data_IF_099616655445
#
_entry.id   IF_099616655445
#
_cell.length_a   1.000
_cell.length_b   1.000
_cell.length_c   1.000
_cell.angle_alpha   90.00
_cell.angle_beta   90.00
_cell.angle_gamma   90.00
#
_symmetry.space_group_name_H-M   'P 1'
#
loop_
_entity.id
_entity.type
_entity.pdbx_description
1 polymer ?
#
# COMPACT_ATOMS: atom_id res chain seq x y z
N UNK A 1 -20.63 -32.67 -21.88
CA UNK A 1 -20.21 -32.36 -20.66
C UNK A 1 -19.85 -30.52 -20.24
N UNK A 2 -19.55 -29.78 -21.28
CA UNK A 2 -19.72 -28.16 -20.73
C UNK A 2 -20.77 -27.90 -20.70
N UNK A 3 -22.15 -28.62 -21.22
CA UNK A 3 -23.39 -27.37 -21.67
C UNK A 3 -23.98 -28.33 -20.18
N UNK A 4 -23.62 -29.12 -19.76
CA UNK A 4 -24.28 -29.89 -17.96
C UNK A 4 -23.58 -29.08 -17.28
N UNK A 5 -22.18 -28.82 -17.26
CA UNK A 5 -21.79 -28.28 -16.28
C UNK A 5 -22.10 -26.85 -16.04
N UNK A 6 -22.33 -25.72 -17.07
CA UNK A 6 -23.50 -24.69 -17.51
C UNK A 6 -24.81 -24.45 -16.57
N UNK A 7 -25.34 -26.34 -16.61
CA UNK A 7 -26.83 -25.79 -16.26
C UNK A 7 -26.38 -25.95 -14.79
N UNK A 8 -25.65 -26.51 -14.21
CA UNK A 8 -25.92 -27.52 -13.15
C UNK A 8 -25.21 -25.83 -12.13
N UNK A 9 -24.25 -25.55 -12.83
CA UNK A 9 -23.68 -23.78 -12.09
C UNK A 9 -24.97 -22.85 -12.18
N UNK A 10 -25.62 -22.55 -12.75
CA UNK A 10 -26.53 -21.79 -13.51
C UNK A 10 -27.72 -22.00 -12.16
N UNK A 11 -27.95 -23.29 -11.88
CA UNK A 11 -28.74 -23.60 -11.21
C UNK A 11 -28.47 -24.00 -9.44
N UNK A 12 -27.23 -23.79 -9.20
CA UNK A 12 -26.51 -23.49 -7.57
C UNK A 12 -26.81 -22.05 -7.32
N UNK A 13 -26.05 -21.19 -8.75
CA UNK A 13 -26.20 -19.75 -8.32
C UNK A 13 -27.68 -19.32 -8.28
N UNK A 14 -28.34 -19.72 -8.79
CA UNK A 14 -29.82 -19.45 -8.88
C UNK A 14 -30.00 -19.89 -7.18
N UNK A 15 -30.03 -21.04 -6.75
CA UNK A 15 -30.47 -21.15 -5.52
C UNK A 15 -29.54 -20.61 -4.59
N UNK A 16 -28.46 -20.03 -5.01
CA UNK A 16 -27.57 -19.42 -3.46
C UNK A 16 -27.77 -17.84 -3.53
N UNK A 17 -28.67 -17.26 -4.73
CA UNK A 17 -29.36 -16.08 -4.87
C UNK A 17 -30.84 -16.18 -4.37
N UNK A 18 -31.44 -17.09 -4.81
CA UNK A 18 -32.74 -17.06 -4.40
C UNK A 18 -32.56 -17.10 -2.61
N UNK A 19 -31.89 -17.83 -2.09
CA UNK A 19 -31.45 -18.39 -0.42
C UNK A 19 -31.19 -16.54 0.07
N UNK A 20 -30.59 -16.05 -0.43
CA UNK A 20 -30.05 -14.89 0.24
C UNK A 20 -31.51 -14.08 0.02
N UNK A 21 -32.45 -13.94 -1.41
CA UNK A 21 -33.57 -13.38 -1.14
C UNK A 21 -34.16 -13.45 -0.26
N UNK A 22 -34.53 -14.53 -0.12
CA UNK A 22 -35.68 -15.26 1.05
C UNK A 22 -35.51 -14.67 2.20
N UNK A 23 -33.91 -15.32 2.45
CA UNK A 23 -33.72 -14.76 3.29
C UNK A 23 -33.49 -13.22 4.13
N UNK A 24 -33.24 -12.27 3.65
CA UNK A 24 -33.62 -10.88 3.68
C UNK A 24 -34.54 -10.83 3.47
N UNK A 25 -36.11 -10.97 2.83
CA UNK A 25 -36.97 -11.19 3.09
C UNK A 25 -37.73 -11.46 4.00
N UNK A 26 -37.56 -12.56 4.71
CA UNK A 26 -37.63 -13.02 5.74
C UNK A 26 -37.00 -12.71 7.41
N UNK A 27 -35.80 -12.21 6.71
CA UNK A 27 -35.20 -10.74 8.28
C UNK A 27 -36.13 -9.52 8.18
N UNK A 28 -36.40 -9.14 6.87
CA UNK A 28 -37.38 -8.24 6.87
C UNK A 28 -39.03 -8.24 7.61
N UNK A 29 -39.65 -9.16 6.99
CA UNK A 29 -40.68 -9.55 7.50
C UNK A 29 -40.72 -9.74 9.26
N UNK A 30 -39.75 -10.52 9.53
CA UNK A 30 -39.37 -10.76 11.35
C UNK A 30 -39.49 -9.01 12.17
N UNK A 31 -38.78 -8.19 11.31
CA UNK A 31 -38.03 -6.67 11.57
C UNK A 31 -39.29 -6.34 11.63
N UNK A 32 -40.08 -6.11 10.66
CA UNK A 32 -41.31 -5.54 10.47
C UNK A 32 -42.72 -6.29 11.56
N UNK A 33 -43.12 -7.49 11.80
CA UNK A 33 -43.34 -8.17 12.79
C UNK A 33 -42.89 -7.79 14.43
N UNK A 34 -42.02 -7.88 13.97
CA UNK A 34 -41.55 -7.49 15.88
C UNK A 34 -41.62 -5.69 16.11
N UNK A 35 -41.66 -5.43 15.29
CA UNK A 35 -41.85 -3.54 15.20
C UNK A 35 -43.48 -3.29 15.72
N UNK A 36 -44.36 -4.02 15.09
CA UNK A 36 -45.93 -3.97 15.25
C UNK A 36 -46.38 -4.28 16.71
N UNK A 37 -45.60 -4.77 17.51
CA UNK A 37 -46.20 -6.06 18.39
C UNK A 37 -45.89 -5.19 19.88
N UNK A 38 -45.51 -3.89 20.49
CA UNK A 38 -44.78 -3.33 21.29
C UNK A 38 -45.16 -1.90 21.61
N UNK A 39 -46.10 -1.97 23.05
CA UNK A 39 -46.05 -0.65 23.85
C UNK A 39 -45.08 -0.93 25.09
N UNK A 40 -44.78 0.59 25.21
CA UNK A 40 -43.69 0.38 25.85
C UNK A 40 -41.99 1.25 25.14
N UNK A 41 -42.20 2.73 24.66
CA UNK A 41 -42.00 2.57 22.88
C UNK A 41 -40.84 3.34 22.67
N UNK A 42 -40.01 3.83 23.21
CA UNK A 42 -38.87 4.41 22.84
C UNK A 42 -37.47 3.81 23.04
N UNK A 43 -37.21 3.56 24.11
CA UNK A 43 -35.45 3.15 24.53
C UNK A 43 -35.68 1.83 24.54
N UNK A 44 -36.36 0.84 24.27
CA UNK A 44 -36.07 -0.46 23.80
C UNK A 44 -35.55 -0.15 22.09
N UNK A 45 -36.46 0.77 21.08
CA UNK A 45 -35.98 0.83 19.99
C UNK A 45 -34.86 1.21 19.68
N UNK A 46 -34.39 2.71 20.49
CA UNK A 46 -33.36 3.12 20.50
C UNK A 46 -31.96 2.26 20.77
N UNK A 47 -32.62 0.97 21.85
CA UNK A 47 -31.21 0.00 21.81
C UNK A 47 -31.36 -1.59 21.12
N UNK A 48 -31.73 -1.34 20.09
CA UNK A 48 -31.77 -2.10 18.69
C UNK A 48 -31.66 -1.03 17.81
N UNK A 49 -32.03 -0.58 18.00
CA UNK A 49 -32.47 -0.42 16.44
C UNK A 49 -30.98 0.65 15.91
N UNK A 50 -30.22 1.02 17.39
CA UNK A 50 -28.84 2.07 17.51
C UNK A 50 -27.76 1.03 16.68
N UNK A 51 -27.86 0.25 17.63
CA UNK A 51 -27.08 -1.24 17.01
C UNK A 51 -26.89 -1.78 15.78
N UNK A 52 -28.45 -1.93 15.15
CA UNK A 52 -28.60 -2.31 13.84
C UNK A 52 -28.47 -1.27 12.80
N UNK A 53 -28.83 -0.23 12.97
CA UNK A 53 -28.13 0.95 12.53
C UNK A 53 -26.60 1.36 11.77
N UNK A 54 -26.15 1.41 13.36
CA UNK A 54 -24.51 1.51 13.19
C UNK A 54 -24.22 0.46 12.48
N UNK A 55 -24.51 -0.83 12.41
CA UNK A 55 -23.75 -2.41 12.07
C UNK A 55 -24.64 -2.10 10.49
N UNK A 56 -25.60 -1.01 9.70
CA UNK A 56 -26.05 -1.04 8.10
C UNK A 56 -24.60 0.25 7.99
N UNK A 57 -24.74 1.06 8.84
CA UNK A 57 -23.88 2.22 8.23
C UNK A 57 -22.12 1.52 7.96
N UNK A 58 -21.59 1.05 8.99
CA UNK A 58 -20.90 -0.31 8.51
C UNK A 58 -20.45 -0.51 7.28
N UNK A 59 -22.01 -1.73 7.20
CA UNK A 59 -21.98 -2.35 5.96
C UNK A 59 -21.81 -1.99 4.72
N UNK A 60 -22.49 -0.25 4.90
CA UNK A 60 -22.34 0.43 3.68
C UNK A 60 -21.50 1.49 3.48
N UNK A 61 -20.88 1.50 4.47
CA UNK A 61 -19.34 2.39 4.67
C UNK A 61 -18.22 1.75 4.12
N UNK A 62 -17.99 0.51 4.20
CA UNK A 62 -17.14 -0.42 4.16
C UNK A 62 -16.77 -0.31 2.94
N UNK A 63 -17.60 -0.43 1.30
CA UNK A 63 -17.42 -0.52 -0.31
C UNK A 63 -17.25 1.03 -0.22
N UNK A 64 -17.57 1.63 0.68
CA UNK A 64 -17.34 3.20 -0.17
C UNK A 64 -15.97 3.59 0.43
N UNK A 65 -15.61 3.35 1.58
CA UNK A 65 -14.29 3.62 1.81
C UNK A 65 -13.15 3.06 1.89
N UNK A 66 -13.24 1.54 1.45
CA UNK A 66 -12.82 0.58 0.68
C UNK A 66 -12.07 1.05 -0.55
N UNK A 67 -11.25 1.76 -0.76
CA UNK A 67 -10.29 2.32 -2.01
C UNK A 67 -9.06 2.11 -2.36
N UNK A 68 -8.49 1.00 -2.23
CA UNK A 68 -7.33 0.76 -2.85
C UNK A 68 -7.47 1.24 -4.50
N UNK A 69 -6.73 2.31 -4.21
CA UNK A 69 -5.97 3.11 -6.01
C UNK A 69 -4.96 2.71 -5.75
N UNK A 70 -4.92 1.91 -7.02
CA UNK A 70 -3.04 1.44 -7.61
C UNK A 70 -3.23 1.90 -9.03
N UNK A 71 -3.76 3.35 -9.35
CA UNK A 71 -3.30 3.77 -10.30
C UNK A 71 -1.82 4.21 -10.56
N UNK A 72 -1.10 3.23 -11.26
CA UNK A 72 -0.10 3.91 -11.50
C UNK A 72 0.38 5.46 -12.56
N UNK A 73 -0.60 6.05 -13.20
CA UNK A 73 -0.48 7.15 -14.11
C UNK A 73 -0.23 8.10 -12.50
N UNK A 74 1.35 8.62 -12.59
CA UNK A 74 1.70 9.71 -11.78
C UNK A 74 1.39 11.25 -12.13
N UNK A 75 0.84 12.00 -12.20
CA UNK A 75 0.70 13.25 -12.26
C UNK A 75 1.28 14.32 -11.68
N UNK A 76 2.76 13.93 -11.06
CA UNK A 76 3.88 14.87 -10.61
C UNK A 76 4.80 15.10 -11.64
N UNK A 77 4.55 16.52 -11.93
CA UNK A 77 5.53 16.99 -12.75
C UNK A 77 7.29 18.04 -11.82
N UNK A 78 7.92 17.11 -11.87
CA UNK A 78 9.19 18.16 -10.78
C UNK A 78 9.55 19.74 -11.60
N UNK A 79 9.72 20.48 -10.73
CA UNK A 79 9.98 21.56 -11.09
C UNK A 79 11.23 22.05 -11.68
N UNK A 80 11.89 22.88 -13.09
CA UNK A 80 12.56 22.84 -13.06
C UNK A 80 14.26 22.95 -12.48
N UNK A 81 15.04 21.76 -13.33
CA UNK A 81 16.02 21.70 -12.77
C UNK A 81 16.00 20.67 -11.42
N UNK A 82 14.59 20.17 -11.24
CA UNK A 82 14.56 19.12 -9.46
C UNK A 82 14.75 18.50 -10.22
N UNK A 83 14.52 16.65 -9.26
CA UNK A 83 14.48 15.50 -9.36
C UNK A 83 13.08 15.17 -9.57
N UNK A 84 12.73 14.13 -10.50
CA UNK A 84 11.60 13.45 -10.56
C UNK A 84 11.35 12.58 -9.67
N UNK A 85 12.24 12.00 -9.14
CA UNK A 85 12.38 10.93 -7.65
C UNK A 85 11.93 11.35 -6.45
N UNK A 86 12.50 13.06 -5.94
CA UNK A 86 11.63 13.53 -5.35
C UNK A 86 10.52 14.05 -5.32
N UNK A 87 10.44 14.07 -6.63
CA UNK A 87 8.37 14.72 -6.54
C UNK A 87 7.67 13.51 -6.51
N UNK A 88 7.99 12.02 -6.85
CA UNK A 88 7.58 10.84 -6.80
C UNK A 88 7.32 10.59 -5.24
N UNK A 89 8.37 10.91 -4.12
CA UNK A 89 8.18 10.72 -3.16
C UNK A 89 7.33 11.67 -2.43
N UNK A 90 7.33 13.19 -2.24
CA UNK A 90 5.77 13.95 -2.24
C UNK A 90 4.37 13.38 -2.98
N UNK A 91 5.13 13.11 -3.64
CA UNK A 91 3.55 12.67 -4.51
C UNK A 91 2.65 11.36 -4.02
N UNK A 92 3.55 10.61 -3.57
CA UNK A 92 3.38 9.00 -2.30
C UNK A 92 2.78 9.87 -1.31
N UNK A 93 3.04 10.64 -0.80
CA UNK A 93 3.32 11.18 1.13
C UNK A 93 1.42 11.94 0.53
N UNK A 94 1.42 12.66 -0.71
CA UNK A 94 0.60 13.90 -0.70
C UNK A 94 -0.78 13.21 -0.77
N UNK A 95 -0.92 11.89 -1.88
CA UNK A 95 -1.50 11.01 -1.80
C UNK A 95 -2.33 10.67 -1.04
N UNK A 96 -1.67 10.09 0.01
CA UNK A 96 -2.20 9.08 1.55
C UNK A 96 -2.36 10.59 2.71
N UNK A 97 -1.95 11.46 2.06
CA UNK A 97 -2.09 12.24 3.30
C UNK A 97 -3.00 13.18 3.28
N UNK A 98 -3.13 13.54 2.31
CA UNK A 98 -4.32 14.69 1.49
C UNK A 98 -5.18 14.35 0.82
N UNK A 99 -5.13 13.45 -0.10
CA UNK A 99 -6.68 13.01 -1.25
C UNK A 99 -6.81 12.00 -0.63
N UNK A 100 -6.32 10.46 -0.31
CA UNK A 100 -7.09 9.35 0.31
C UNK A 100 -7.27 9.39 1.81
N UNK A 101 -7.00 9.86 2.97
CA UNK A 101 -7.28 10.53 4.20
C UNK A 101 -6.09 9.17 4.65
N UNK A 102 -5.51 9.54 5.98
CA UNK A 102 -4.68 8.78 6.39
C UNK A 102 -5.51 7.61 7.21
N UNK A 103 -6.25 6.36 6.76
CA UNK A 103 -6.52 5.45 7.85
C UNK A 103 -6.12 4.43 8.67
N UNK A 104 -5.09 4.07 8.63
CA UNK A 104 -4.28 3.69 10.04
C UNK A 104 -4.58 4.42 11.43
N UNK A 105 -4.89 6.05 11.10
CA UNK A 105 -5.30 6.98 11.95
C UNK A 105 -7.03 6.91 12.18
N UNK A 106 -7.99 6.13 11.62
CA UNK A 106 -9.52 6.01 11.45
C UNK A 106 -9.85 5.73 12.84
N UNK A 107 -11.02 5.90 14.15
CA UNK A 107 -11.44 6.04 14.95
C UNK A 107 -12.13 4.45 14.41
N UNK A 108 -12.59 3.32 15.64
CA UNK A 108 -13.25 2.63 15.42
C UNK A 108 -14.25 2.70 15.12
N UNK A 109 -15.20 3.74 15.17
CA UNK A 109 -16.64 4.06 14.79
C UNK A 109 -16.72 4.08 13.50
N UNK A 110 -15.19 4.61 12.71
CA UNK A 110 -15.57 4.48 11.12
C UNK A 110 -15.47 3.04 10.63
N UNK A 111 -15.89 2.96 9.36
CA UNK A 111 -16.52 1.97 8.44
C UNK A 111 -15.03 1.12 7.77
N UNK A 112 -13.90 2.00 7.79
CA UNK A 112 -13.00 1.54 7.06
C UNK A 112 -11.71 0.92 8.65
N UNK A 113 -12.28 1.08 9.69
CA UNK A 113 -11.56 0.68 10.54
C UNK A 113 -11.79 -1.20 10.46
N UNK A 114 -13.28 -1.52 10.23
CA UNK A 114 -13.57 -3.08 9.88
C UNK A 114 -13.11 -3.70 8.56
N UNK A 115 -11.87 -2.36 7.47
CA UNK A 115 -11.62 -2.97 6.93
C UNK A 115 -10.18 -2.85 6.63
N UNK A 116 -9.53 -3.79 6.93
CA UNK A 116 -7.95 -3.10 7.23
C UNK A 116 -7.03 -3.22 5.52
N UNK A 117 -7.65 -4.00 4.98
CA UNK A 117 -6.85 -3.49 3.42
C UNK A 117 -6.43 -1.69 3.30
N UNK A 118 -7.12 -1.19 3.16
CA UNK A 118 -6.55 0.52 2.82
C UNK A 118 -5.51 1.03 3.95
N UNK A 119 -5.44 0.45 5.28
CA UNK A 119 -4.25 0.78 6.33
C UNK A 119 -3.45 -0.10 5.96
N UNK A 120 -3.42 -1.17 5.61
CA UNK A 120 -2.43 -1.93 5.01
C UNK A 120 -1.49 -1.67 4.04
N UNK A 121 -2.53 -1.54 2.69
CA UNK A 121 -2.30 -0.88 1.84
C UNK A 121 -0.87 0.80 2.39
N UNK A 122 -1.19 1.46 2.82
CA UNK A 122 -1.10 2.91 3.39
C UNK A 122 0.26 2.61 4.23
N UNK A 123 -0.01 1.44 5.08
CA UNK A 123 1.20 1.27 5.52
C UNK A 123 2.17 1.12 4.98
N UNK A 124 2.25 -0.13 3.72
CA UNK A 124 3.26 -0.56 2.83
C UNK A 124 3.69 0.87 2.16
N UNK A 125 2.48 1.53 1.45
CA UNK A 125 3.62 2.63 1.03
C UNK A 125 4.30 3.84 1.75
N UNK A 126 3.78 3.67 3.27
CA UNK A 126 4.85 4.87 4.04
C UNK A 126 5.65 4.32 4.16
N UNK A 127 5.65 2.94 4.93
CA UNK A 127 6.82 2.12 4.75
C UNK A 127 7.89 1.90 3.86
N UNK A 128 7.67 2.07 2.74
CA UNK A 128 8.59 2.12 1.64
C UNK A 128 9.39 3.45 1.11
N UNK A 129 8.43 4.67 1.53
CA UNK A 129 8.66 6.01 1.45
C UNK A 129 9.67 6.23 2.68
N UNK A 130 9.31 6.02 3.67
CA UNK A 130 10.59 6.36 4.87
C UNK A 130 11.67 5.63 4.90
N UNK A 131 11.89 4.28 4.15
CA UNK A 131 13.10 3.76 3.95
C UNK A 131 14.18 4.05 2.52
N UNK A 132 12.65 4.82 1.96
CA UNK A 132 13.86 4.91 0.53
C UNK A 132 14.08 6.99 1.30
N UNK A 133 13.68 7.34 1.56
CA UNK A 133 13.81 8.99 2.58
C UNK A 133 15.17 9.08 3.10
N UNK A 134 15.72 7.86 3.56
CA UNK A 134 16.93 7.74 4.33
C UNK A 134 17.47 7.84 3.05
N UNK A 135 17.36 6.67 2.22
CA UNK A 135 18.27 6.70 1.48
C UNK A 135 18.61 7.77 0.35
N UNK A 136 17.58 8.61 0.47
CA UNK A 136 17.23 10.01 -0.51
C UNK A 136 18.54 11.01 0.10
N UNK A 137 18.77 10.83 1.51
CA UNK A 137 19.63 11.91 2.54
C UNK A 137 20.75 10.94 2.27
N UNK A 138 20.80 9.91 2.85
CA UNK A 138 22.49 9.55 2.75
C UNK A 138 23.26 9.18 1.38
N UNK A 139 22.50 8.91 0.62
CA UNK A 139 23.27 8.65 -0.78
C UNK A 139 23.04 9.19 -2.32
N UNK A 140 21.79 9.32 -2.37
CA UNK A 140 21.59 10.68 -3.32
C UNK A 140 21.59 12.40 -2.95
N UNK A 141 21.06 12.92 -1.33
CA UNK A 141 21.04 14.20 -1.20
C UNK A 141 22.79 14.66 -1.41
N UNK A 142 23.93 13.87 -1.00
CA UNK A 142 25.00 14.09 -0.96
C UNK A 142 26.16 13.85 -1.62
N UNK A 143 27.26 14.82 -2.11
CA UNK A 143 27.83 15.00 -3.26
C UNK A 143 29.29 14.14 -2.39
N UNK A 144 29.23 12.97 -3.42
CA UNK A 144 30.18 11.82 -2.77
C UNK A 144 30.41 10.73 -1.54
N UNK A 145 29.46 11.34 -1.13
CA UNK A 145 28.46 10.61 0.49
C UNK A 145 29.52 11.32 1.83
N UNK A 146 30.06 12.71 0.97
CA UNK A 146 30.90 13.34 2.25
C UNK A 146 30.55 14.66 2.70
N UNK A 147 29.50 15.48 1.88
CA UNK A 147 29.24 16.55 1.89
C UNK A 147 28.51 17.20 2.82
N UNK A 148 27.70 17.76 3.95
CA UNK A 148 27.00 17.97 4.73
C UNK A 148 25.74 17.49 4.44
N UNK A 149 24.94 16.90 5.25
CA UNK A 149 23.45 16.78 4.85
C UNK A 149 22.56 17.94 5.13
N UNK A 150 21.19 17.62 3.72
CA UNK A 150 20.74 18.87 3.37
C UNK A 150 19.30 18.99 4.43
N UNK A 151 19.50 19.90 5.28
CA UNK A 151 18.49 20.15 6.48
C UNK A 151 17.11 19.76 6.21
N UNK A 152 16.56 20.18 5.51
CA UNK A 152 15.32 19.56 4.67
C UNK A 152 15.30 17.86 4.50
N UNK A 153 16.23 17.03 3.96
CA UNK A 153 16.45 16.01 4.03
C UNK A 153 16.24 15.46 4.89
N UNK A 154 17.07 15.77 6.34
CA UNK A 154 17.12 15.27 7.50
C UNK A 154 16.18 15.03 7.96
N UNK A 155 15.22 16.69 7.97
CA UNK A 155 14.00 16.89 8.83
C UNK A 155 13.03 15.69 7.89
N UNK A 156 12.68 15.74 6.57
CA UNK A 156 11.88 14.72 6.02
C UNK A 156 12.08 13.25 5.97
N UNK A 157 13.65 12.55 6.16
CA UNK A 157 13.53 11.58 6.94
C UNK A 157 13.43 11.19 8.27
N UNK A 158 13.26 11.89 9.34
CA UNK A 158 13.19 12.03 10.52
C UNK A 158 11.55 11.86 10.41
N UNK A 159 10.29 12.99 10.11
CA UNK A 159 9.39 13.40 10.01
C UNK A 159 8.43 11.65 9.29
N UNK A 160 8.96 11.16 8.51
CA UNK A 160 8.52 10.08 7.35
C UNK A 160 9.09 8.67 8.09
N UNK A 161 9.69 8.96 9.53
CA UNK A 161 10.39 7.56 10.42
C UNK A 161 9.61 7.42 11.31
N UNK A 162 8.27 8.71 11.43
CA UNK A 162 7.26 8.69 12.17
C UNK A 162 6.01 7.00 12.06
N UNK A 163 6.06 6.39 13.17
CA UNK A 163 4.98 5.48 13.28
C UNK A 163 3.80 5.43 13.03
N UNK A 164 3.48 4.74 11.74
CA UNK A 164 2.04 4.79 10.99
C UNK A 164 0.83 4.99 11.57
N UNK A 165 0.85 4.18 12.84
CA UNK A 165 -0.46 4.24 13.98
C UNK A 165 -0.36 5.23 14.83
N UNK A 166 0.28 6.17 15.18
CA UNK A 166 0.51 6.73 15.76
C UNK A 166 -0.50 8.19 16.22
N UNK A 167 -1.40 7.95 17.08
CA UNK A 167 -2.57 8.91 17.22
C UNK A 167 -2.49 10.05 18.24
N UNK A 168 -3.22 10.81 18.02
CA UNK A 168 -2.86 12.15 18.78
C UNK A 168 -3.07 11.66 20.79
N UNK A 169 -4.08 10.61 21.08
CA UNK A 169 -3.24 10.11 22.48
C UNK A 169 -2.66 8.81 22.26
N UNK A 170 -1.80 8.65 22.71
CA UNK A 170 -1.59 7.46 22.93
C UNK A 170 -1.33 6.65 24.71
N UNK A 171 -2.59 5.82 23.96
CA UNK A 171 -2.53 5.41 25.66
C UNK A 171 -1.45 3.96 26.22
N UNK A 172 -0.90 3.92 25.11
CA UNK A 172 0.71 2.86 25.63
C UNK A 172 1.46 4.41 26.40
N UNK A 173 2.29 5.30 25.74
CA UNK A 173 2.98 6.20 26.32
C UNK A 173 2.56 7.39 27.27
N UNK A 174 1.48 8.39 27.11
CA UNK A 174 1.28 9.35 27.70
C UNK A 174 -0.11 10.03 26.85
N UNK A 175 -0.87 10.00 28.45
CA UNK A 175 -1.95 10.90 27.80
C UNK A 175 -2.08 12.27 27.13
N UNK A 176 -0.69 13.16 27.37
CA UNK A 176 -0.66 14.20 26.59
C UNK A 176 -0.91 14.09 25.06
N UNK A 177 -1.61 15.42 24.84
CA UNK A 177 -1.86 15.22 23.23
C UNK A 177 -0.36 15.25 22.49
N UNK A 178 -0.25 14.20 21.42
CA UNK A 178 0.94 13.76 20.94
C UNK A 178 0.70 14.30 19.09
N UNK A 179 1.37 14.93 18.27
CA UNK A 179 1.30 15.21 16.78
C UNK A 179 0.92 13.80 16.25
N UNK A 180 -0.11 13.23 15.48
CA UNK A 180 -0.37 12.77 14.57
C UNK A 180 0.40 11.81 13.77
N UNK A 181 0.42 10.94 13.09
CA UNK A 181 1.43 10.70 12.28
C UNK A 181 0.89 11.41 10.71
N UNK A 182 -0.16 11.51 10.56
CA UNK A 182 -0.58 12.32 9.03
C UNK A 182 -0.12 13.94 9.37
N UNK A 183 0.39 14.91 10.61
CA UNK A 183 1.11 15.80 10.44
C UNK A 183 2.43 15.87 10.32
N UNK A 184 2.83 14.81 10.99
CA UNK A 184 4.76 14.58 10.61
C UNK A 184 4.90 14.47 9.27
N UNK A 185 3.88 13.72 8.38
CA UNK A 185 4.19 13.60 7.05
C UNK A 185 3.91 14.62 5.85
N UNK A 186 2.62 15.76 6.56
CA UNK A 186 2.25 16.39 5.75
C UNK A 186 3.57 17.84 6.01
N UNK A 187 4.46 17.58 7.00
CA UNK A 187 5.42 18.34 7.24
C UNK A 187 6.58 17.97 6.62
N UNK A 188 6.59 16.77 5.99
CA UNK A 188 8.04 16.30 5.46
C UNK A 188 7.52 16.80 3.87
N UNK A 189 6.24 16.86 3.70
CA UNK A 189 6.05 17.41 2.37
C UNK A 189 6.49 19.01 2.10
N UNK A 190 6.13 20.03 2.77
CA UNK A 190 7.22 21.34 3.04
C UNK A 190 8.47 20.81 2.57
N UNK A 191 9.09 20.12 3.27
CA UNK A 191 10.68 19.93 3.19
C UNK A 191 11.66 19.40 2.21
N UNK A 192 10.44 18.45 1.45
CA UNK A 192 10.94 17.62 0.59
C UNK A 192 10.45 18.82 -0.68
N UNK A 193 9.11 19.55 -0.84
CA UNK A 193 9.18 20.47 -2.17
C UNK A 193 10.23 21.72 -2.00
N UNK A 194 10.36 22.25 -0.71
CA UNK A 194 11.66 23.11 -0.26
C UNK A 194 13.10 22.87 -1.17
N UNK A 195 13.24 21.34 -1.15
CA UNK A 195 14.21 20.51 -0.99
C UNK A 195 14.61 20.67 -2.89
N UNK A 196 13.55 20.12 -3.44
CA UNK A 196 13.74 20.04 -4.85
C UNK A 196 13.36 21.25 -5.56
N UNK A 197 12.37 22.48 -4.92
CA UNK A 197 12.82 23.50 -5.31
C UNK A 197 14.34 23.95 -5.10
N UNK A 198 15.40 24.06 -4.51
CA UNK A 198 16.54 24.50 -3.92
C UNK A 198 17.33 23.14 -4.97
N UNK A 199 17.07 22.35 -5.50
CA UNK A 199 17.71 21.80 -6.73
C UNK A 199 17.55 22.21 -7.53
N UNK A 200 16.40 23.13 -8.12
CA UNK A 200 16.25 23.72 -9.70
C UNK A 200 16.99 24.78 -9.74
N UNK A 201 17.30 25.49 -8.00
CA UNK A 201 18.50 26.30 -8.14
C UNK A 201 19.93 26.28 -7.69
N UNK A 202 20.20 24.85 -7.96
CA UNK A 202 21.65 24.56 -7.34
C UNK A 202 22.42 24.69 -6.16
N UNK A 203 20.99 25.43 -5.09
CA UNK A 203 21.66 25.35 -3.92
C UNK A 203 21.62 24.13 -2.74
N UNK A 204 20.95 22.87 -3.15
CA UNK A 204 21.08 21.51 -2.98
C UNK A 204 21.30 20.64 -3.91
N UNK A 205 21.47 19.54 -3.57
CA UNK A 205 22.12 18.47 -4.59
C UNK A 205 21.54 17.17 -4.59
N UNK A 206 21.61 16.60 -5.77
CA UNK A 206 20.99 15.25 -6.18
C UNK A 206 22.38 14.69 -7.07
N UNK A 207 22.70 13.76 -6.63
CA UNK A 207 23.85 13.47 -6.88
C UNK A 207 24.04 12.11 -7.99
N UNK A 208 23.66 11.99 -9.15
CA UNK A 208 23.21 11.50 -10.24
C UNK A 208 23.98 10.08 -10.97
N UNK A 209 24.93 9.88 -10.25
CA UNK A 209 26.54 9.36 -10.04
C UNK A 209 26.07 7.03 -10.16
N UNK A 210 26.50 6.76 -10.90
CA UNK A 210 26.46 5.59 -11.32
C UNK A 210 26.32 4.85 -10.04
N UNK A 211 27.25 4.46 -8.87
CA UNK A 211 27.53 4.05 -7.31
C UNK A 211 26.29 4.31 -6.51
N UNK A 212 25.82 5.64 -6.75
CA UNK A 212 24.55 5.99 -5.60
C UNK A 212 23.50 5.64 -6.32
N UNK A 213 22.83 5.28 -8.01
CA UNK A 213 22.02 4.40 -8.34
C UNK A 213 21.86 3.15 -7.81
N UNK A 214 23.45 2.51 -7.93
CA UNK A 214 23.70 1.07 -7.64
C UNK A 214 23.19 1.17 -6.20
N UNK A 215 23.38 1.81 -5.19
CA UNK A 215 22.97 1.70 -3.75
C UNK A 215 21.53 1.96 -3.62
N UNK A 216 20.83 2.36 -4.17
CA UNK A 216 19.79 2.99 -4.17
C UNK A 216 18.84 1.42 -4.95
N UNK A 217 19.25 1.09 -5.68
CA UNK A 217 18.61 -0.28 -6.26
C UNK A 217 18.88 -1.17 -5.34
N UNK A 218 20.06 -1.37 -5.06
CA UNK A 218 20.33 -2.53 -3.74
C UNK A 218 19.61 -2.36 -2.69
N UNK A 219 19.37 -1.12 -2.02
CA UNK A 219 18.39 -1.31 -1.47
C UNK A 219 17.41 -2.04 -1.15
N UNK A 220 16.61 -1.03 -2.56
CA UNK A 220 15.31 -1.39 -2.97
C UNK A 220 14.80 -2.77 -2.81
N UNK A 221 16.20 -4.04 -3.88
CA UNK A 221 15.87 -5.25 -3.52
C UNK A 221 16.09 -5.75 -2.35
N UNK A 222 16.60 -5.47 -1.47
CA UNK A 222 16.94 -5.50 0.05
C UNK A 222 15.55 -5.71 0.62
N UNK A 223 14.43 -4.76 0.21
CA UNK A 223 13.32 -4.45 1.03
C UNK A 223 12.36 -5.04 0.39
N UNK A 224 12.54 -5.66 -0.94
CA UNK A 224 11.54 -6.45 -1.71
C UNK A 224 11.81 -7.92 -1.13
N UNK A 225 13.46 -8.67 -0.84
CA UNK A 225 13.69 -9.72 -0.71
C UNK A 225 13.19 -9.85 1.13
N UNK A 226 13.13 -8.99 1.87
CA UNK A 226 12.71 -9.41 3.29
C UNK A 226 10.65 -9.23 3.57
N UNK A 227 10.03 -8.55 2.38
CA UNK A 227 8.66 -8.90 1.81
C UNK A 227 8.25 -10.32 1.41
N UNK A 228 9.53 -10.90 0.53
CA UNK A 228 9.12 -12.33 -0.28
C UNK A 228 9.43 -13.27 0.84
N UNK A 229 10.15 -12.55 1.86
CA UNK A 229 10.48 -13.87 2.79
C UNK A 229 9.35 -13.66 3.94
N UNK A 230 8.89 -12.52 4.13
CA UNK A 230 7.17 -12.66 4.73
C UNK A 230 6.35 -12.96 3.98
N UNK A 231 6.21 -13.68 2.87
CA UNK A 231 4.99 -14.02 2.35
C UNK A 231 5.46 -15.66 2.26
N UNK A 232 6.83 -15.81 2.30
CA UNK A 232 7.09 -17.24 2.40
C UNK A 232 7.01 -17.95 3.49
N UNK A 233 7.14 -17.49 4.78
CA UNK A 233 6.83 -17.77 5.87
C UNK A 233 5.55 -18.05 6.08
N UNK A 234 4.83 -17.16 6.23
CA UNK A 234 3.19 -16.90 6.09
C UNK A 234 2.34 -17.86 5.30
N UNK A 235 2.89 -17.78 3.83
CA UNK A 235 2.75 -19.39 3.39
C UNK A 235 2.84 -20.81 3.80
N UNK A 236 3.89 -21.23 4.55
CA UNK A 236 4.80 -22.25 4.55
C UNK A 236 3.73 -22.36 6.14
N UNK A 237 3.84 -21.83 7.04
CA UNK A 237 2.95 -21.67 8.51
C UNK A 237 1.17 -22.01 8.75
N UNK A 238 1.08 -21.30 6.97
CA UNK A 238 -1.05 -20.87 7.24
C UNK A 238 -1.57 -21.32 6.07
N UNK A 239 -0.47 -21.99 4.61
CA UNK A 239 -0.85 -21.83 3.58
C UNK A 239 -2.21 -23.39 3.84
N UNK A 240 -3.90 -23.00 3.30
CA UNK A 240 -4.61 -24.28 2.82
C UNK A 240 -5.20 -24.25 4.37
N UNK A 241 -4.80 -23.36 5.10
CA UNK A 241 -5.96 -23.00 6.17
C UNK A 241 -7.53 -22.68 6.06
N UNK A 242 -8.25 -22.06 6.79
CA UNK A 242 -9.37 -21.67 6.85
C UNK A 242 -9.89 -20.27 6.13
N UNK A 243 -10.73 -20.27 4.81
CA UNK A 243 -11.18 -18.76 4.76
C UNK A 243 -12.19 -17.80 5.37
N UNK A 244 -12.16 -16.69 5.18
CA UNK A 244 -11.17 -15.96 4.94
C UNK A 244 -10.03 -16.03 5.69
N UNK A 245 -8.70 -15.63 5.51
CA UNK A 245 -7.96 -15.50 5.96
C UNK A 245 -7.26 -14.35 5.73
N UNK A 246 -7.21 -13.30 7.40
CA UNK A 246 -7.63 -12.26 7.27
C UNK A 246 -5.85 -11.53 7.53
N UNK A 247 -4.62 -12.53 8.22
CA UNK A 247 -3.56 -12.03 8.32
C UNK A 247 -2.98 -12.30 6.67
N UNK A 248 -3.27 -13.52 6.15
CA UNK A 248 -2.91 -13.46 4.68
C UNK A 248 -3.19 -11.92 3.58
N UNK A 249 -4.35 -11.41 4.25
CA UNK A 249 -5.29 -10.19 3.45
C UNK A 249 -4.59 -9.03 4.02
N UNK A 250 -4.24 -8.52 5.64
CA UNK A 250 -2.94 -8.18 5.66
C UNK A 250 -2.04 -8.10 5.05
N UNK A 251 -0.87 -8.58 5.08
CA UNK A 251 0.31 -8.74 4.96
C UNK A 251 0.33 -8.65 3.19
N UNK A 252 -0.90 -9.24 2.64
CA UNK A 252 -1.04 -9.16 0.88
C UNK A 252 -1.04 -7.82 0.56
N UNK A 253 -1.66 -7.09 1.37
CA UNK A 253 -2.04 -5.30 0.79
C UNK A 253 -0.46 -4.24 1.74
N UNK A 254 -0.41 -4.80 2.65
CA UNK A 254 1.23 -4.34 3.16
C UNK A 254 2.32 -4.49 1.78
N UNK A 255 2.54 -5.93 1.08
CA UNK A 255 3.57 -6.06 0.25
C UNK A 255 3.00 -5.24 -0.88
N UNK A 256 1.59 -4.87 -1.26
CA UNK A 256 1.23 -4.43 -2.75
C UNK A 256 1.58 -3.02 -2.27
N UNK A 257 1.08 -2.59 -1.30
CA UNK A 257 1.15 -0.94 -1.08
C UNK A 257 3.04 -0.82 -1.05
N UNK A 258 4.09 -1.37 -0.27
CA UNK A 258 5.30 -1.27 -0.93
C UNK A 258 5.53 -1.81 -2.08
N UNK A 259 5.18 -2.73 -2.94
CA UNK A 259 5.76 -2.37 -4.18
C UNK A 259 5.08 -1.63 -5.16
N UNK A 260 3.84 -0.58 -4.38
CA UNK A 260 3.35 0.18 -5.73
C UNK A 260 4.12 1.71 -5.64
N UNK A 261 4.83 1.52 -4.03
CA UNK A 261 5.26 2.83 -3.69
C UNK A 261 6.81 2.84 -4.54
N UNK A 262 7.73 1.53 -4.41
CA UNK A 262 8.46 0.82 -5.41
C UNK A 262 8.57 1.50 -6.31
N UNK A 263 7.32 0.94 -6.98
CA UNK A 263 7.05 1.12 -8.96
C UNK A 263 7.17 2.54 -8.98
N UNK A 264 6.16 3.69 -8.38
CA UNK A 264 6.31 4.89 -8.97
C UNK A 264 7.71 5.51 -8.34
N UNK A 265 8.47 4.97 -7.49
CA UNK A 265 10.11 5.49 -7.49
C UNK A 265 10.97 4.66 -8.44
N UNK A 266 10.98 4.03 -8.91
CA UNK A 266 12.08 3.45 -10.12
C UNK A 266 11.33 3.62 -11.67
N UNK A 267 10.35 4.03 -11.51
CA UNK A 267 9.88 5.06 -13.09
C UNK A 267 10.72 6.76 -12.92
N UNK A 268 10.17 7.07 -11.50
CA UNK A 268 10.56 8.15 -11.48
C UNK A 268 12.47 8.16 -11.27
N UNK A 269 12.69 7.34 -10.58
CA UNK A 269 14.57 7.13 -10.85
C UNK A 269 15.15 7.22 -12.18
N UNK A 270 14.48 6.21 -13.01
CA UNK A 270 14.37 6.10 -14.12
C UNK A 270 15.01 7.44 -15.38
N UNK A 271 14.10 8.05 -15.31
CA UNK A 271 14.25 10.30 -15.35
C UNK A 271 15.57 10.86 -15.01
N UNK A 272 15.69 10.52 -13.42
CA UNK A 272 16.75 11.12 -12.81
C UNK A 272 17.69 10.20 -13.50
N UNK A 273 17.95 9.53 -13.44
CA UNK A 273 19.23 8.68 -14.11
C UNK A 273 19.57 8.04 -15.25
N UNK A 274 19.03 8.81 -16.30
CA UNK A 274 18.44 8.40 -17.73
C UNK A 274 19.92 8.23 -18.55
N UNK A 275 20.99 9.31 -18.30
CA UNK A 275 22.25 9.11 -18.90
C UNK A 275 22.58 8.04 -18.39
N UNK A 276 22.66 7.77 -17.26
CA UNK A 276 23.50 6.43 -16.40
C UNK A 276 22.97 5.25 -17.13
N UNK A 277 21.82 4.90 -17.52
CA UNK A 277 20.68 3.69 -17.75
C UNK A 277 21.39 4.12 -19.15
N UNK A 278 21.13 5.08 -19.90
CA UNK A 278 21.39 4.94 -21.47
C UNK A 278 23.10 4.59 -21.57
N UNK A 279 24.19 5.04 -21.10
CA UNK A 279 25.29 4.64 -20.74
C UNK A 279 26.04 3.05 -20.55
N UNK A 280 24.97 2.57 -20.05
CA UNK A 280 25.41 1.39 -19.05
C UNK A 280 24.75 0.58 -19.84
N UNK A 281 24.18 0.91 -21.12
CA UNK A 281 22.83 -0.08 -21.99
C UNK A 281 21.73 -1.04 -21.48
N UNK A 282 21.68 -0.26 -19.94
CA UNK A 282 20.39 -1.31 -19.25
C UNK A 282 19.09 -1.09 -19.00
N UNK A 283 18.83 0.19 -20.01
CA UNK A 283 17.29 0.33 -20.35
C UNK A 283 16.54 -1.15 -20.74
N UNK A 284 16.43 -1.80 -21.49
CA UNK A 284 15.66 -2.81 -21.67
C UNK A 284 15.64 -3.50 -20.33
N UNK A 285 16.73 -4.55 -19.62
CA UNK A 285 16.44 -4.52 -18.33
C UNK A 285 15.97 -3.67 -17.34
N UNK A 286 16.01 -2.75 -17.16
CA UNK A 286 15.53 -1.89 -16.30
C UNK A 286 13.58 -2.16 -16.73
N UNK A 287 13.35 -1.59 -18.12
CA UNK A 287 12.26 -1.84 -18.65
C UNK A 287 11.09 -3.73 -18.08
N UNK A 288 11.98 -4.53 -18.18
CA UNK A 288 11.36 -5.70 -17.85
C UNK A 288 11.21 -5.61 -16.18
N UNK A 289 11.94 -4.98 -15.64
CA UNK A 289 12.33 -4.85 -14.20
C UNK A 289 10.95 -4.69 -13.52
N UNK A 290 10.43 -2.72 -14.45
CA UNK A 290 9.30 -1.97 -14.39
C UNK A 290 7.81 -3.02 -14.80
N UNK A 291 8.25 -3.92 -15.74
CA UNK A 291 6.82 -4.73 -15.82
C UNK A 291 6.81 -5.74 -15.02
N UNK A 292 7.61 -6.04 -14.45
CA UNK A 292 7.39 -7.20 -13.55
C UNK A 292 6.94 -6.48 -11.63
N UNK A 293 7.44 -5.28 -11.64
CA UNK A 293 7.06 -4.52 -10.43
C UNK A 293 5.72 -3.54 -10.92
N UNK A 294 5.16 -3.46 -11.91
CA UNK A 294 4.10 -2.55 -12.24
C UNK A 294 3.07 -4.06 -11.89
N UNK A 295 3.24 -5.64 -12.70
CA UNK A 295 2.23 -6.66 -12.39
C UNK A 295 2.45 -7.29 -11.15
N UNK A 296 2.75 -6.79 -10.05
CA UNK A 296 2.88 -6.91 -8.55
C UNK A 296 2.04 -5.92 -8.08
N UNK A 297 2.23 -5.05 -8.13
CA UNK A 297 1.97 -3.59 -7.94
C UNK A 297 0.37 -3.37 -8.14
N UNK A 298 -0.20 -3.92 -9.16
CA UNK A 298 -1.91 -3.74 -9.90
C UNK A 298 -2.22 -5.67 -9.75
N UNK A 299 -1.88 -5.56 -8.79
CA UNK A 299 -2.65 -7.59 -8.35
C UNK A 299 -3.93 -6.82 -7.44
N UNK A 300 -4.99 -7.35 -8.24
CA UNK A 300 -6.49 -7.01 -7.70
C UNK A 300 -7.31 -7.86 -7.71
N UNK A 301 -6.99 -8.99 -6.49
CA UNK A 301 -8.31 -10.38 -6.29
C UNK A 301 -9.49 -9.56 -5.43
N UNK A 302 -10.95 -9.89 -5.66
CA UNK A 302 -11.49 -9.79 -5.28
C UNK A 302 -11.96 -9.91 -3.70
N UNK A 303 -11.29 -11.22 -3.26
CA UNK A 303 -10.53 -11.38 -1.96
C UNK A 303 -9.68 -12.21 -1.91
N UNK A 304 -8.77 -11.91 -1.01
CA UNK A 304 -7.57 -12.46 -0.57
C UNK A 304 -7.69 -14.23 -0.41
N UNK A 305 -7.09 -14.44 -1.07
CA UNK A 305 -6.74 -16.08 0.29
C UNK A 305 -5.43 -16.67 -0.30
N UNK A 306 -5.22 -17.71 0.86
CA UNK A 306 -3.86 -18.58 1.13
C UNK A 306 -4.32 -19.98 0.90
N UNK A 307 -5.02 -20.32 -0.20
CA UNK A 307 -5.06 -21.67 -0.36
C UNK A 307 -3.69 -22.44 -0.37
N UNK A 308 -3.84 -24.13 -0.53
CA UNK A 308 -2.35 -24.81 -0.18
C UNK A 308 -2.03 -24.27 -1.96
N UNK A 309 -0.75 -24.37 -1.70
CA UNK A 309 0.20 -24.03 -2.95
C UNK A 309 0.05 -24.55 -4.08
N UNK A 310 -0.59 -26.09 -4.15
CA UNK A 310 -0.72 -27.26 -4.57
C UNK A 310 -2.29 -27.21 -4.82
N UNK A 311 -2.83 -26.72 -4.26
CA UNK A 311 -4.34 -26.76 -4.02
C UNK A 311 -5.18 -26.52 -5.66
N UNK A 312 -6.21 -27.29 -5.68
CA UNK A 312 -7.27 -27.56 -6.59
C UNK A 312 -8.06 -26.36 -6.65
N UNK A 313 -8.64 -25.89 -5.64
CA UNK A 313 -9.98 -25.44 -5.45
C UNK A 313 -9.36 -23.30 -5.26
N UNK A 314 -8.53 -23.23 -4.01
CA UNK A 314 -8.70 -22.19 -3.54
C UNK A 314 -6.98 -21.43 -4.32
N UNK A 315 -6.96 -20.49 -4.61
CA UNK A 315 -5.62 -19.58 -5.09
C UNK A 315 -4.79 -19.39 -4.07
N UNK A 316 -3.60 -19.70 -4.13
CA UNK A 316 -2.68 -18.79 -3.09
C UNK A 316 -2.07 -17.09 -3.94
N UNK A 317 -2.36 -16.08 -3.50
CA UNK A 317 -2.52 -15.26 -4.08
C UNK A 317 -0.80 -14.29 -3.47
N UNK A 318 -0.87 -15.35 -1.91
CA UNK A 318 0.76 -14.69 -1.25
C UNK A 318 2.15 -15.34 -2.27
N UNK A 319 1.49 -16.95 -2.60
CA UNK A 319 2.48 -17.22 -4.10
C UNK A 319 2.65 -16.29 -4.88
N UNK A 320 1.50 -16.07 -5.66
CA UNK A 320 1.78 -15.52 -6.66
C UNK A 320 2.35 -14.14 -6.50
N UNK A 321 2.16 -13.25 -5.67
CA UNK A 321 2.56 -11.83 -5.14
C UNK A 321 4.20 -12.04 -4.92
N UNK A 322 4.43 -13.79 -4.35
CA UNK A 322 5.83 -13.43 -4.35
C UNK A 322 6.75 -13.63 -5.80
N UNK A 323 5.75 -14.63 -6.16
CA UNK A 323 6.40 -14.61 -7.75
C UNK A 323 7.27 -13.58 -8.29
N UNK A 324 6.30 -12.82 -8.54
CA UNK A 324 6.70 -11.51 -9.48
C UNK A 324 7.61 -10.59 -8.11
N UNK A 325 7.58 -10.73 -7.19
CA UNK A 325 8.98 -10.21 -6.34
C UNK A 325 10.24 -10.62 -5.91
N UNK A 326 10.45 -12.10 -6.46
CA UNK A 326 11.36 -12.90 -6.87
C UNK A 326 11.84 -12.22 -8.51
N UNK A 327 10.99 -12.02 -9.04
CA UNK A 327 11.22 -11.92 -10.38
C UNK A 327 12.21 -10.33 -11.08
N UNK A 328 11.04 -9.66 -9.98
CA UNK A 328 11.83 -7.82 -9.72
C UNK A 328 13.27 -8.14 -9.08
N UNK A 329 13.53 -8.59 -8.26
CA UNK A 329 14.92 -8.98 -7.68
C UNK A 329 15.60 -9.73 -8.01
N UNK A 330 15.34 -10.27 -8.73
CA UNK A 330 16.31 -11.53 -9.93
C UNK A 330 17.12 -9.84 -10.54
N UNK A 331 15.97 -9.04 -11.78
CA UNK A 331 16.56 -8.18 -12.37
C UNK A 331 16.73 -7.06 -12.03
N UNK A 332 16.41 -6.18 -10.67
CA UNK A 332 17.47 -5.43 -9.75
C UNK A 332 18.86 -6.10 -9.51
N UNK A 333 18.87 -6.89 -9.06
CA UNK A 333 20.09 -8.01 -9.37
C UNK A 333 21.05 -7.93 -10.33
N UNK A 334 20.54 -7.99 -12.04
CA UNK A 334 21.07 -7.91 -13.06
C UNK A 334 21.67 -6.78 -13.66
N UNK A 335 20.42 -5.98 -12.83
CA UNK A 335 20.61 -3.80 -12.91
C UNK A 335 22.15 -3.90 -12.25
N UNK A 336 22.28 -3.92 -11.37
CA UNK A 336 23.16 -3.86 -10.08
C UNK A 336 24.45 -4.48 -10.37
N UNK A 337 24.24 -5.98 -11.02
CA UNK A 337 25.36 -6.50 -11.42
C UNK A 337 26.12 -5.55 -12.60
N UNK A 338 25.59 -5.27 -13.69
CA UNK A 338 26.03 -4.28 -14.68
C UNK A 338 26.46 -3.07 -14.11
N UNK A 339 26.08 -2.33 -13.21
CA UNK A 339 26.28 -1.24 -12.76
C UNK A 339 27.82 -1.21 -12.57
N UNK A 340 28.04 -2.06 -11.54
CA UNK A 340 29.18 -2.21 -10.49
C UNK A 340 30.81 -2.67 -11.76
N UNK A 341 30.47 -3.24 -13.10
CA UNK A 341 31.59 -3.34 -14.12
C UNK A 341 31.68 -2.29 -14.56
#
# INVERSE_FOLDING_TARGET
>A
MAKEIWLWIKEKLGALFGWFGDGLLGLWRYIAGWLRTVSGSTWRKVAVGTPLAFFVYILIGMPIVNRIDDSLAVDSVAPPGGSATVSAVTYLVRRETEHNNWTPNDPVLLPGWWLDNTPNYQKGIMGAVSRFSFELRDQLGRRRGSSSVDENLEKAASNLSIEPERWIIDMSTSFLPTKPSDQYYREALGQLDTYNAQLGTGQSVFDRRSDNLLATLDRIALDLGASSASLDTYVTDHAGGIVPDFGADDLFYQVKGQVYAYTILLKAIRKDFADVIETREIAALYDDLLKSMNAAATLDPLVVSNGAVDGILIPNHLSMQGFYLLRARTQLREVSNILLK
#
